data_IF_865614054394
#
_entry.id   IF_865614054394
#
_cell.length_a   1.000
_cell.length_b   1.000
_cell.length_c   1.000
_cell.angle_alpha   90.00
_cell.angle_beta   90.00
_cell.angle_gamma   90.00
#
_symmetry.space_group_name_H-M   'P 1'
#
loop_
_entity.id
_entity.type
_entity.pdbx_description
1 polymer ?
#
# COMPACT_ATOMS: atom_id res chain seq x y z
N UNK A 1 -4.99 -4.56 -27.49
CA UNK A 1 -4.20 -4.89 -26.87
C UNK A 1 -4.67 -4.12 -25.45
N UNK A 2 -5.13 -4.85 -24.49
CA UNK A 2 -5.86 -4.53 -22.78
C UNK A 2 -4.39 -3.88 -22.44
N UNK A 3 -4.56 -2.93 -21.65
CA UNK A 3 -3.44 -2.31 -20.85
C UNK A 3 -4.53 -2.80 -19.68
N UNK A 4 -3.58 -3.56 -18.99
CA UNK A 4 -4.42 -3.56 -17.75
C UNK A 4 -4.15 -2.49 -16.81
N UNK A 5 -4.59 -1.25 -16.97
CA UNK A 5 -3.88 0.09 -16.23
C UNK A 5 -5.47 0.60 -15.67
N UNK A 6 -5.10 1.06 -14.42
CA UNK A 6 -5.91 1.58 -13.42
C UNK A 6 -7.27 0.84 -13.10
N UNK A 7 -7.10 -0.28 -12.18
CA UNK A 7 -8.09 0.09 -11.46
C UNK A 7 -8.55 1.53 -11.16
N UNK A 8 -9.78 1.72 -10.97
CA UNK A 8 -10.93 3.06 -10.25
C UNK A 8 -10.58 2.94 -9.18
N UNK A 9 -9.49 2.87 -8.07
CA UNK A 9 -9.18 2.74 -7.22
C UNK A 9 -9.86 3.74 -6.58
N UNK A 10 -10.95 3.62 -5.57
CA UNK A 10 -11.80 4.85 -5.12
C UNK A 10 -10.64 4.53 -3.75
N UNK A 11 -9.74 5.51 -3.57
CA UNK A 11 -8.53 5.99 -2.72
C UNK A 11 -8.97 7.47 -2.54
N UNK A 12 -8.92 8.13 -1.37
CA UNK A 12 -9.05 9.45 -1.01
C UNK A 12 -7.98 9.47 0.20
N UNK A 13 -7.59 10.59 0.37
CA UNK A 13 -6.63 11.59 1.55
C UNK A 13 -7.51 12.60 1.84
N UNK A 14 -8.17 12.39 3.09
CA UNK A 14 -8.19 13.76 4.34
C UNK A 14 -7.56 14.38 5.20
N UNK A 15 -6.48 15.26 4.52
CA UNK A 15 -5.33 16.03 5.65
C UNK A 15 -6.34 16.66 6.65
N UNK A 16 -7.46 16.54 6.67
CA UNK A 16 -7.88 17.33 7.74
C UNK A 16 -8.69 16.40 8.97
N UNK A 17 -8.39 15.63 8.81
CA UNK A 17 -8.84 14.28 9.86
C UNK A 17 -7.89 14.12 11.21
N UNK A 18 -7.25 14.58 11.12
CA UNK A 18 -6.07 14.48 12.03
C UNK A 18 -5.06 12.97 11.99
N UNK A 19 -6.19 12.16 10.77
CA UNK A 19 -4.93 10.67 11.01
C UNK A 19 -4.48 10.92 10.07
N UNK A 20 -2.90 10.45 10.29
CA UNK A 20 -1.86 10.34 9.35
C UNK A 20 -2.16 9.63 8.00
N UNK A 21 -2.12 10.12 7.04
CA UNK A 21 -2.91 9.81 5.34
C UNK A 21 -2.45 8.70 5.07
N UNK A 22 -0.93 7.80 5.92
CA UNK A 22 -0.69 6.29 5.32
C UNK A 22 -1.82 5.42 6.22
N UNK A 23 -1.94 5.93 7.34
CA UNK A 23 -2.95 5.19 8.09
C UNK A 23 -4.22 5.21 7.46
N UNK A 24 -4.79 6.47 6.62
CA UNK A 24 -5.95 6.46 6.13
C UNK A 24 -6.62 5.59 4.91
N UNK A 25 -5.18 5.47 4.07
CA UNK A 25 -4.54 4.46 2.71
C UNK A 25 -5.22 3.10 3.32
N UNK A 26 -3.87 2.53 4.33
CA UNK A 26 -4.15 1.16 5.35
C UNK A 26 -5.76 0.52 4.90
N UNK A 27 -6.67 1.46 6.33
CA UNK A 27 -7.85 1.60 6.29
C UNK A 27 -8.56 1.65 5.11
N UNK A 28 -8.51 2.16 4.00
CA UNK A 28 -9.15 2.19 3.31
C UNK A 28 -9.29 0.60 1.98
N UNK A 29 -7.53 0.35 1.96
CA UNK A 29 -7.51 -0.76 1.27
C UNK A 29 -8.06 -1.73 2.26
N UNK A 30 -7.96 -2.04 3.20
CA UNK A 30 -8.49 -3.31 3.76
C UNK A 30 -9.95 -2.66 4.08
N UNK A 31 -10.99 -1.73 3.67
CA UNK A 31 -12.31 -2.25 3.72
C UNK A 31 -12.56 -2.31 2.48
N UNK A 32 -12.03 -1.78 1.25
CA UNK A 32 -12.13 -2.40 0.17
C UNK A 32 -11.98 -3.91 -0.31
N UNK A 33 -11.18 -4.78 0.51
CA UNK A 33 -10.52 -6.14 0.25
C UNK A 33 -12.18 -6.41 1.15
N UNK A 34 -12.25 -6.04 2.01
CA UNK A 34 -13.44 -6.56 2.94
C UNK A 34 -14.70 -6.58 2.73
N UNK A 35 -14.93 -5.68 1.66
CA UNK A 35 -16.04 -5.22 0.89
C UNK A 35 -15.96 -5.93 -0.44
N UNK A 36 -15.02 -6.53 -0.76
CA UNK A 36 -15.02 -7.67 -2.00
C UNK A 36 -15.07 -7.11 -3.62
N UNK A 37 -14.29 -5.43 -2.90
CA UNK A 37 -14.08 -4.58 -4.45
C UNK A 37 -12.80 -4.86 -4.83
N UNK A 38 -11.91 -4.53 -3.99
CA UNK A 38 -10.65 -5.42 -4.06
C UNK A 38 -10.65 -7.10 -4.06
N UNK A 39 -10.18 -7.87 -5.24
CA UNK A 39 -10.00 -8.85 -5.06
C UNK A 39 -8.65 -9.69 -5.28
N UNK A 40 -8.41 -10.75 -4.71
CA UNK A 40 -7.14 -11.34 -4.33
C UNK A 40 -6.56 -11.75 -5.78
N UNK A 41 -5.19 -11.31 -6.24
CA UNK A 41 -4.73 -11.06 -7.57
C UNK A 41 -4.43 -9.25 -8.23
N UNK A 42 -5.98 -8.99 -7.54
CA UNK A 42 -5.86 -7.80 -8.29
C UNK A 42 -4.62 -6.76 -8.94
N UNK A 43 -4.29 -6.21 -9.47
CA UNK A 43 -3.70 -5.45 -9.83
C UNK A 43 -3.76 -3.86 -9.12
N UNK A 44 -2.42 -3.35 -8.35
CA UNK A 44 -2.33 -2.01 -7.53
C UNK A 44 -1.63 -1.20 -8.02
N UNK A 45 -2.19 0.18 -8.28
CA UNK A 45 -1.26 1.28 -8.77
C UNK A 45 0.48 1.16 -8.02
N UNK A 46 1.04 1.05 -8.74
CA UNK A 46 2.27 1.49 -7.91
C UNK A 46 2.38 2.92 -7.25
N UNK A 47 3.37 2.62 -6.11
CA UNK A 47 3.64 3.77 -4.71
C UNK A 47 4.18 5.80 -5.91
N UNK A 48 4.56 5.54 -6.48
CA UNK A 48 4.47 6.88 -7.82
C UNK A 48 3.32 7.18 -8.38
N UNK A 49 2.50 6.38 -8.80
CA UNK A 49 1.66 6.39 -9.58
C UNK A 49 0.05 6.77 -8.67
N UNK A 50 0.32 5.83 -7.69
CA UNK A 50 -1.12 6.16 -6.72
C UNK A 50 -0.73 7.91 -5.66
N UNK A 51 0.96 8.13 -5.32
CA UNK A 51 1.14 9.29 -4.64
C UNK A 51 0.86 10.73 -6.12
N UNK A 52 0.64 10.37 -7.12
CA UNK A 52 0.68 11.51 -8.57
C UNK A 52 -1.10 11.57 -8.29
N UNK A 53 -1.82 10.33 -8.30
CA UNK A 53 -3.21 10.69 -8.46
C UNK A 53 -3.87 11.27 -7.09
N UNK A 54 -3.13 10.53 -6.24
CA UNK A 54 -3.80 11.69 -4.71
C UNK A 54 -3.31 12.92 -4.30
N UNK A 55 -1.91 13.46 -4.72
CA UNK A 55 -1.21 14.25 -5.08
C UNK A 55 -0.56 14.79 -3.53
N UNK A 56 -0.02 12.97 -3.15
CA UNK A 56 0.65 12.87 -1.72
C UNK A 56 2.25 12.15 -1.67
N UNK A 57 2.77 12.74 -1.26
CA UNK A 57 4.45 12.08 -0.75
C UNK A 57 4.63 10.97 -1.21
N UNK A 58 5.37 10.51 -1.92
CA UNK A 58 5.86 8.72 -2.22
C UNK A 58 5.59 8.70 -0.51
N UNK A 59 6.60 8.68 -0.14
CA UNK A 59 6.96 8.44 1.32
C UNK A 59 5.70 7.64 2.47
N UNK A 60 4.58 8.31 2.26
CA UNK A 60 3.35 8.67 2.81
C UNK A 60 3.03 7.14 2.08
N UNK A 61 2.66 6.80 0.99
CA UNK A 61 2.07 5.75 0.29
C UNK A 61 3.68 4.58 -0.03
N UNK A 62 4.18 4.23 -0.13
CA UNK A 62 5.17 3.41 0.50
C UNK A 62 5.19 2.86 2.22
N UNK A 63 5.07 3.76 2.78
CA UNK A 63 4.43 3.32 4.09
C UNK A 63 3.68 2.56 4.20
N UNK A 64 2.37 3.50 4.04
CA UNK A 64 1.00 2.32 3.82
C UNK A 64 1.02 1.03 2.90
N UNK A 65 1.90 0.77 2.10
CA UNK A 65 2.09 -0.44 1.20
C UNK A 65 3.02 -1.01 2.15
N UNK A 66 4.09 -0.71 2.97
CA UNK A 66 4.83 -1.51 4.10
C UNK A 66 4.53 -2.49 4.86
N UNK A 67 3.43 -1.43 5.33
CA UNK A 67 2.06 -2.35 6.62
C UNK A 67 1.10 -2.54 5.95
N UNK A 68 0.84 -2.87 5.11
CA UNK A 68 0.00 -3.76 4.34
C UNK A 68 0.30 -5.00 3.42
N UNK A 69 1.64 -5.09 3.13
CA UNK A 69 2.72 -6.10 2.70
C UNK A 69 2.64 -6.61 4.13
N UNK A 70 3.00 -6.26 5.03
CA UNK A 70 3.51 -6.87 6.46
C UNK A 70 2.78 -7.66 7.18
N UNK A 71 1.11 -7.33 6.53
CA UNK A 71 0.00 -7.88 6.97
C UNK A 71 -0.43 -8.68 6.52
N UNK A 72 0.27 -8.92 5.44
CA UNK A 72 -0.21 -9.84 3.91
C UNK A 72 -0.94 -9.29 3.15
N UNK A 73 -1.71 -8.01 2.89
CA UNK A 73 -2.96 -7.73 2.02
C UNK A 73 -2.14 -7.73 0.56
N UNK A 74 -1.04 -6.84 0.72
CA UNK A 74 -0.19 -6.63 -0.70
C UNK A 74 1.41 -7.51 -1.13
N UNK A 75 1.55 -8.07 -2.16
CA UNK A 75 2.34 -8.80 -2.91
C UNK A 75 3.17 -7.74 -3.70
N UNK A 76 4.24 -7.78 -3.61
CA UNK A 76 5.10 -7.19 -4.92
C UNK A 76 5.40 -8.18 -6.12
N UNK A 77 5.25 -7.90 -7.26
CA UNK A 77 5.23 -9.01 -8.26
C UNK A 77 5.55 -8.05 -9.50
N UNK A 78 7.41 -8.36 -9.74
CA UNK A 78 7.55 -7.99 -11.14
C UNK A 78 7.64 -6.25 -11.30
N UNK A 79 7.57 -5.80 -10.31
CA UNK A 79 7.45 -3.99 -10.60
C UNK A 79 6.37 -3.85 -10.27
N UNK A 80 4.98 -4.77 -10.25
CA UNK A 80 4.07 -3.73 -10.04
C UNK A 80 3.54 -4.64 -8.17
N UNK A 81 2.80 -3.97 -7.27
CA UNK A 81 1.32 -4.57 -6.50
C UNK A 81 0.92 -4.80 -6.67
N UNK A 82 0.22 -5.98 -6.53
CA UNK A 82 -1.46 -6.46 -6.58
C UNK A 82 -1.36 -6.81 -4.52
N UNK A 83 -2.68 -7.61 -4.77
CA UNK A 83 -3.55 -8.00 -3.69
C UNK A 83 -3.47 -9.33 -3.71
N UNK A 84 -2.70 -9.82 -2.31
CA UNK A 84 -2.02 -11.47 -2.21
C UNK A 84 -3.04 -12.32 -2.86
N UNK A 85 -2.72 -12.94 -4.01
CA UNK A 85 -3.42 -13.88 -4.51
C UNK A 85 -4.46 -15.31 -3.60
N UNK A 86 -3.59 -15.42 -2.18
CA UNK A 86 -3.94 -16.40 -1.70
C UNK A 86 -4.42 -15.76 -0.15
N UNK A 87 -5.02 -14.39 -0.38
CA UNK A 87 -5.59 -13.89 0.74
C UNK A 87 -7.33 -14.73 1.01
N UNK A 88 -7.22 -15.38 1.78
CA UNK A 88 -8.80 -16.22 1.87
C UNK A 88 -9.53 -15.49 3.00
N UNK A 89 -10.27 -14.67 2.23
CA UNK A 89 -11.36 -13.42 3.11
C UNK A 89 -12.03 -14.08 3.45
N UNK A 90 -12.23 -15.65 3.79
CA UNK A 90 -12.82 -16.29 4.65
C UNK A 90 -12.07 -16.88 6.09
N UNK A 91 -10.74 -16.56 6.09
CA UNK A 91 -9.62 -17.13 7.01
C UNK A 91 -9.76 -16.37 8.21
N UNK A 92 -10.21 -15.12 8.68
CA UNK A 92 -9.70 -14.54 9.82
C UNK A 92 -8.40 -14.58 10.24
N UNK A 93 -7.60 -13.48 10.36
CA UNK A 93 -6.48 -13.08 11.10
C UNK A 93 -4.98 -13.79 11.22
N UNK A 94 -5.20 -14.85 10.70
CA UNK A 94 -4.17 -15.63 10.76
C UNK A 94 -2.51 -14.81 9.57
N UNK A 95 -1.80 -15.09 10.42
CA UNK A 95 -0.29 -13.91 10.15
C UNK A 95 0.70 -15.49 9.91
N UNK A 96 0.50 -15.96 8.14
CA UNK A 96 0.87 -17.03 7.23
C UNK A 96 2.04 -16.45 6.36
N UNK A 97 3.20 -16.55 6.54
CA UNK A 97 4.01 -16.25 5.64
C UNK A 97 3.88 -15.70 4.28
N UNK A 98 4.67 -14.22 3.92
CA UNK A 98 5.41 -13.42 2.61
C UNK A 98 6.85 -13.62 3.32
N UNK A 99 7.78 -13.49 2.80
CA UNK A 99 8.88 -13.47 2.95
C UNK A 99 9.23 -11.94 2.63
N UNK A 100 9.71 -11.30 3.27
CA UNK A 100 10.35 -9.83 3.42
C UNK A 100 11.06 -9.53 1.81
N UNK A 101 10.81 -8.79 1.00
CA UNK A 101 11.98 -8.11 0.11
C UNK A 101 12.59 -7.34 1.35
N UNK A 102 13.90 -7.35 1.57
CA UNK A 102 14.97 -6.81 2.67
C UNK A 102 14.93 -5.74 1.38
N UNK A 103 15.01 -4.58 2.28
CA UNK A 103 15.74 -3.13 1.78
C UNK A 103 14.80 -2.20 1.80
N UNK A 104 14.99 -1.38 3.19
CA UNK A 104 15.12 0.31 2.95
C UNK A 104 15.91 0.33 4.00
N UNK A 105 16.90 0.93 3.21
CA UNK A 105 18.33 1.87 3.49
C UNK A 105 17.73 3.13 4.18
N UNK A 106 18.07 3.47 5.76
CA UNK A 106 17.15 4.34 6.67
C UNK A 106 17.72 6.00 5.49
N UNK A 107 17.12 6.94 5.57
CA UNK A 107 17.48 8.34 5.06
C UNK A 107 18.19 8.58 6.17
N UNK A 108 19.62 8.49 6.03
CA UNK A 108 20.88 9.60 6.42
C UNK A 108 19.85 11.12 7.01
N UNK A 109 19.49 11.24 8.13
CA UNK A 109 19.35 12.34 9.21
C UNK A 109 20.65 12.71 9.27
N UNK A 110 21.61 13.23 9.00
CA UNK A 110 22.89 13.33 9.36
C UNK A 110 22.20 14.94 10.11
N UNK A 111 22.52 15.16 11.07
CA UNK A 111 22.14 16.47 12.20
C UNK A 111 23.25 17.51 11.44
N UNK A 112 22.99 18.95 11.44
CA UNK A 112 23.37 19.94 11.07
C UNK A 112 23.75 20.79 12.19
N UNK A 113 24.73 20.30 12.42
CA UNK A 113 25.64 21.17 13.61
C UNK A 113 26.13 22.88 13.52
N UNK A 114 25.42 23.61 13.72
CA UNK A 114 25.37 25.36 14.03
C UNK A 114 26.37 25.74 15.07
N UNK A 115 27.53 25.94 14.25
CA UNK A 115 27.90 26.47 15.26
C UNK A 115 29.09 27.59 14.48
#
# INVERSE_FOLDING_TARGET
>A
MRHPRDIDLPLAVDRTSGVPLGEQLVRQVRDLVARGVLRPGDPLPSSRALAARLGTSRGTVTAAWDVLTGEGYLVADRGATRITPSLHLDRELAPATTTPPVRATPPDRTSTPRL
#
